data_IF_347950008157
#
_entry.id   IF_347950008157
#
_cell.length_a   1.000
_cell.length_b   1.000
_cell.length_c   1.000
_cell.angle_alpha   90.00
_cell.angle_beta   90.00
_cell.angle_gamma   90.00
#
_symmetry.space_group_name_H-M   'P 1'
#
loop_
_entity.id
_entity.type
_entity.pdbx_description
1 polymer ?
#
# COMPACT_ATOMS: atom_id res chain seq x y z
N UNK A 1 -20.16 -50.98 -41.58
CA UNK A 1 -21.05 -51.02 -40.65
C UNK A 1 -19.74 -50.29 -39.87
N UNK A 2 -19.97 -49.01 -39.85
CA UNK A 2 -18.87 -47.83 -39.32
C UNK A 2 -19.09 -47.52 -37.73
N UNK A 3 -18.00 -47.84 -36.88
CA UNK A 3 -18.49 -47.25 -35.75
C UNK A 3 -18.27 -46.34 -35.34
N UNK A 4 -18.87 -45.59 -34.18
CA UNK A 4 -18.82 -44.45 -34.00
C UNK A 4 -17.87 -44.03 -32.80
N UNK A 5 -16.82 -43.06 -33.08
CA UNK A 5 -16.36 -42.26 -31.24
C UNK A 5 -17.19 -41.59 -30.53
N UNK A 6 -17.76 -42.07 -29.20
CA UNK A 6 -18.04 -41.30 -28.36
C UNK A 6 -16.81 -40.80 -27.83
N UNK A 7 -16.78 -39.82 -28.15
CA UNK A 7 -15.44 -38.52 -27.42
C UNK A 7 -16.02 -38.16 -26.16
N UNK A 8 -15.28 -38.28 -25.33
CA UNK A 8 -15.52 -37.57 -23.79
C UNK A 8 -15.06 -36.30 -23.91
N UNK A 9 -16.20 -35.03 -23.28
CA UNK A 9 -15.44 -33.83 -23.38
C UNK A 9 -16.14 -33.15 -21.76
N UNK A 10 -15.93 -33.62 -21.08
CA UNK A 10 -16.37 -33.24 -19.35
C UNK A 10 -15.44 -32.79 -18.93
N UNK A 11 -14.34 -31.75 -19.30
CA UNK A 11 -13.62 -31.67 -17.92
C UNK A 11 -12.20 -30.11 -18.28
N UNK A 12 -13.18 -29.05 -18.39
CA UNK A 12 -12.30 -27.39 -18.61
C UNK A 12 -13.43 -26.47 -18.14
N UNK A 13 -13.19 -26.45 -16.93
CA UNK A 13 -14.27 -25.55 -16.33
C UNK A 13 -14.11 -25.14 -14.67
N UNK A 14 -13.29 -25.93 -14.44
CA UNK A 14 -12.49 -25.29 -12.45
C UNK A 14 -11.29 -24.57 -12.75
N UNK A 15 -10.48 -23.72 -13.29
CA UNK A 15 -9.07 -23.46 -13.25
C UNK A 15 -9.31 -21.95 -13.03
N UNK A 16 -10.72 -21.10 -12.62
CA UNK A 16 -10.74 -20.05 -13.23
C UNK A 16 -11.05 -19.15 -11.36
N UNK A 17 -11.50 -19.63 -10.39
CA UNK A 17 -11.76 -19.70 -9.36
C UNK A 17 -10.99 -19.10 -8.10
N UNK A 18 -9.07 -19.30 -8.41
CA UNK A 18 -8.33 -19.24 -7.63
C UNK A 18 -7.58 -17.91 -7.27
N UNK A 19 -7.64 -17.24 -8.36
CA UNK A 19 -7.36 -15.63 -8.47
C UNK A 19 -7.78 -14.65 -7.43
N UNK A 20 -9.05 -14.56 -7.48
CA UNK A 20 -10.05 -13.38 -6.77
C UNK A 20 -9.85 -13.87 -5.16
N UNK A 21 -9.35 -15.10 -4.60
CA UNK A 21 -9.66 -15.28 -2.76
C UNK A 21 -8.61 -14.34 -2.86
N UNK A 22 -7.25 -14.08 -3.44
CA UNK A 22 -6.09 -13.78 -2.86
C UNK A 22 -5.81 -11.90 -2.52
N UNK A 23 -6.54 -11.66 -3.27
CA UNK A 23 -6.58 -10.05 -3.46
C UNK A 23 -7.67 -9.34 -2.26
N UNK A 24 -8.55 -10.24 -1.84
CA UNK A 24 -9.38 -9.68 -0.84
C UNK A 24 -8.98 -10.21 0.52
N UNK A 25 -8.31 -10.92 1.04
CA UNK A 25 -7.53 -11.31 2.35
C UNK A 25 -6.45 -10.06 2.35
N UNK A 26 -6.02 -9.21 1.41
CA UNK A 26 -4.97 -8.73 1.86
C UNK A 26 -5.27 -7.40 1.82
N UNK A 27 -6.41 -7.01 1.24
CA UNK A 27 -7.13 -5.97 1.74
C UNK A 27 -7.99 -5.45 3.24
N UNK A 28 -8.05 -7.23 3.02
CA UNK A 28 -9.22 -6.86 5.05
C UNK A 28 -7.82 -7.02 5.88
N UNK A 29 -6.72 -7.30 5.92
CA UNK A 29 -5.40 -7.21 6.79
C UNK A 29 -5.30 -5.70 6.18
N UNK A 30 -5.38 -4.82 5.99
CA UNK A 30 -4.83 -4.02 5.47
C UNK A 30 -5.46 -3.03 6.18
N UNK A 31 -7.13 -3.19 6.16
CA UNK A 31 -8.40 -2.72 6.68
C UNK A 31 -7.76 -2.52 8.42
N UNK A 32 -7.46 -3.90 8.61
CA UNK A 32 -7.41 -4.19 10.32
C UNK A 32 -6.70 -3.13 10.81
N UNK A 33 -5.24 -3.24 10.12
CA UNK A 33 -4.25 -1.71 10.76
C UNK A 33 -4.51 -0.82 10.79
N UNK A 34 -5.73 -0.17 9.85
CA UNK A 34 -5.99 1.05 9.44
C UNK A 34 -6.95 1.54 10.53
N UNK A 35 -8.09 0.30 10.90
CA UNK A 35 -8.27 0.94 11.87
C UNK A 35 -8.29 0.55 13.32
N UNK A 36 -7.07 -0.06 13.83
CA UNK A 36 -5.94 -0.09 14.89
C UNK A 36 -4.60 0.26 14.74
N UNK A 37 -4.45 1.64 14.22
CA UNK A 37 -3.26 2.12 13.77
C UNK A 37 -2.11 2.14 15.38
N UNK A 38 -1.12 1.98 14.87
CA UNK A 38 0.11 1.97 15.67
C UNK A 38 1.24 2.41 15.66
N UNK A 39 1.94 3.20 16.32
CA UNK A 39 3.26 4.06 16.12
C UNK A 39 3.91 2.82 15.60
N UNK A 40 4.93 3.42 14.50
CA UNK A 40 5.92 2.14 13.55
C UNK A 40 5.23 1.71 12.44
N UNK A 41 3.64 2.00 12.21
CA UNK A 41 2.81 1.46 11.01
C UNK A 41 4.05 2.05 10.01
N UNK A 42 3.16 1.16 8.67
CA UNK A 42 4.12 2.04 7.80
C UNK A 42 3.42 1.94 6.50
N UNK A 43 2.82 2.69 5.53
CA UNK A 43 2.08 2.88 4.49
C UNK A 43 2.56 3.07 3.69
N UNK A 44 2.67 2.37 2.29
CA UNK A 44 2.51 3.12 1.16
C UNK A 44 1.50 3.31 0.12
N UNK A 45 1.88 4.58 0.08
CA UNK A 45 1.30 5.79 -0.57
C UNK A 45 1.78 6.72 -1.75
N UNK A 46 0.87 7.28 -2.51
CA UNK A 46 0.95 8.54 -2.83
C UNK A 46 0.83 9.73 -2.09
N UNK A 47 2.36 9.90 -2.13
CA UNK A 47 2.82 11.15 -0.71
C UNK A 47 2.16 12.57 -1.23
N UNK A 48 2.04 12.96 -2.73
CA UNK A 48 1.68 13.66 -3.16
C UNK A 48 -0.15 14.22 -2.81
N UNK A 49 -0.39 13.40 -2.22
CA UNK A 49 -1.95 13.46 -1.75
C UNK A 49 -1.67 14.11 -0.54
N UNK A 50 -0.55 13.88 0.65
CA UNK A 50 -0.84 14.06 1.66
C UNK A 50 0.26 15.22 2.20
N UNK A 51 1.17 15.53 1.68
CA UNK A 51 2.54 16.52 1.88
C UNK A 51 1.95 17.67 1.12
N UNK A 52 2.41 18.68 1.53
CA UNK A 52 2.17 19.70 1.36
C UNK A 52 3.69 19.71 0.42
N UNK A 53 4.73 19.65 0.53
CA UNK A 53 5.71 20.06 -0.06
C UNK A 53 6.07 18.90 -1.64
N UNK A 54 6.63 19.95 -2.57
CA UNK A 54 6.97 18.95 -4.03
C UNK A 54 7.75 17.85 -3.67
N UNK A 55 7.73 16.47 -4.33
CA UNK A 55 8.47 16.18 -4.67
C UNK A 55 9.48 16.32 -5.51
N UNK A 56 10.71 16.44 -5.79
CA UNK A 56 11.66 15.86 -7.12
C UNK A 56 12.53 15.10 -7.07
N UNK A 57 12.92 14.95 -8.40
CA UNK A 57 13.80 13.60 -8.54
C UNK A 57 15.20 14.48 -8.48
N UNK A 58 16.41 14.08 -8.63
CA UNK A 58 17.57 14.41 -8.82
C UNK A 58 18.32 15.31 -9.97
N UNK A 59 17.08 15.82 -10.97
CA UNK A 59 17.12 17.07 -11.60
C UNK A 59 16.54 17.57 -11.48
N UNK A 60 15.61 17.65 -10.30
CA UNK A 60 14.95 19.38 -9.80
C UNK A 60 13.89 19.00 -10.49
N UNK A 61 13.69 17.99 -11.09
CA UNK A 61 11.91 18.25 -11.62
C UNK A 61 10.85 17.14 -11.18
N UNK A 62 9.48 18.49 -10.73
CA UNK A 62 9.09 17.64 -10.33
C UNK A 62 7.91 16.33 -10.59
N UNK A 63 8.20 15.40 -9.16
CA UNK A 63 6.95 14.09 -9.50
C UNK A 63 6.15 14.13 -9.01
N UNK A 64 5.04 13.60 -9.87
CA UNK A 64 3.64 13.65 -9.82
C UNK A 64 3.19 12.86 -10.71
N UNK A 65 1.91 11.76 -9.97
CA UNK A 65 2.18 11.54 -8.71
C UNK A 65 3.17 11.27 -7.92
N UNK A 66 3.39 11.41 -7.04
CA UNK A 66 4.98 11.51 -6.05
C UNK A 66 4.63 9.69 -5.32
N UNK A 67 5.23 8.95 -5.13
CA UNK A 67 4.81 7.43 -4.46
C UNK A 67 5.80 7.37 -3.59
N UNK A 68 5.82 6.75 -2.33
CA UNK A 68 6.59 6.63 -1.59
C UNK A 68 6.43 5.79 -0.21
N UNK A 69 6.73 5.64 0.96
CA UNK A 69 6.46 4.99 2.48
C UNK A 69 6.42 6.54 3.32
N UNK A 70 4.92 6.25 3.83
CA UNK A 70 4.41 7.25 5.41
C UNK A 70 4.86 5.75 6.75
N UNK A 71 5.62 6.54 7.23
CA UNK A 71 5.74 6.16 8.85
C UNK A 71 4.54 7.03 10.30
N UNK A 72 4.22 5.97 10.71
CA UNK A 72 3.24 6.40 11.99
C UNK A 72 4.13 6.87 13.12
N UNK A 73 4.17 7.78 13.37
CA UNK A 73 5.01 8.37 14.76
C UNK A 73 4.21 8.81 15.78
N UNK A 74 2.78 9.10 15.89
CA UNK A 74 2.03 9.16 16.64
C UNK A 74 0.65 8.99 17.02
N UNK A 75 -0.37 8.11 17.59
CA UNK A 75 -1.96 7.87 17.74
C UNK A 75 -2.55 8.38 18.63
N UNK A 76 -3.68 8.50 18.39
CA UNK A 76 -4.78 9.15 19.37
C UNK A 76 -5.87 8.56 18.66
N UNK A 77 -6.66 8.68 19.87
CA UNK A 77 -8.41 8.29 19.38
C UNK A 77 -9.28 8.82 18.14
N UNK A 78 -8.64 10.32 17.83
CA UNK A 78 -9.04 10.76 16.24
C UNK A 78 -8.27 10.21 15.27
N UNK A 79 -6.69 10.29 15.27
CA UNK A 79 -6.37 9.05 14.11
C UNK A 79 -4.68 9.20 14.28
N UNK A 80 -3.74 9.61 13.31
CA UNK A 80 -2.38 9.13 13.21
C UNK A 80 -1.66 10.66 12.61
N UNK A 81 -0.25 10.72 13.53
CA UNK A 81 0.59 11.56 12.58
C UNK A 81 1.49 10.91 12.37
N UNK A 82 1.83 11.35 10.82
CA UNK A 82 2.72 10.39 10.22
C UNK A 82 3.75 11.28 9.56
N UNK A 83 5.08 10.74 9.02
CA UNK A 83 5.61 11.46 8.15
C UNK A 83 6.43 10.79 6.98
N UNK A 84 6.73 11.68 6.53
CA UNK A 84 6.85 10.54 4.66
C UNK A 84 8.11 10.67 4.08
N UNK A 85 8.55 9.30 3.65
CA UNK A 85 9.90 9.26 3.50
C UNK A 85 10.76 10.36 2.52
N UNK A 86 12.09 10.74 2.84
CA UNK A 86 12.89 11.62 1.81
C UNK A 86 12.81 11.63 0.80
N UNK A 87 12.20 10.56 -0.20
CA UNK A 87 12.41 10.07 -1.39
C UNK A 87 11.22 9.60 -1.92
N UNK A 88 10.96 10.10 -3.11
CA UNK A 88 9.47 9.49 -3.63
C UNK A 88 10.02 9.06 -5.60
N UNK A 89 9.03 8.78 -6.06
CA UNK A 89 9.43 7.92 -6.95
C UNK A 89 7.75 8.11 -8.07
N UNK A 90 7.88 8.07 -9.40
CA UNK A 90 6.92 8.26 -10.09
C UNK A 90 6.30 6.69 -10.54
N UNK A 91 7.20 5.91 -9.74
CA UNK A 91 7.03 4.45 -9.83
C UNK A 91 5.96 3.74 -8.94
N UNK A 92 4.93 3.79 -8.82
CA UNK A 92 3.69 2.85 -7.76
C UNK A 92 4.46 2.13 -7.09
N UNK A 93 5.43 0.61 -7.94
CA UNK A 93 6.06 -0.40 -7.77
C UNK A 93 6.85 -0.10 -6.46
N UNK A 94 7.60 0.44 -6.60
CA UNK A 94 9.05 0.69 -6.30
C UNK A 94 8.46 0.68 -4.51
N UNK A 95 7.30 1.37 -4.35
CA UNK A 95 6.78 1.69 -2.69
C UNK A 95 6.27 0.35 -2.08
N UNK A 96 5.82 -0.42 -3.40
CA UNK A 96 4.92 -1.51 -3.53
C UNK A 96 6.71 -2.65 -2.52
N UNK A 97 7.29 -2.72 -3.28
CA UNK A 97 8.46 -3.60 -3.08
C UNK A 97 9.24 -3.17 -1.88
N UNK A 98 9.44 -1.98 -1.92
CA UNK A 98 10.11 -0.92 -0.54
C UNK A 98 9.41 -1.73 0.95
N UNK A 99 7.93 -1.64 1.03
CA UNK A 99 7.27 -1.69 2.12
C UNK A 99 7.28 -3.81 2.22
N UNK A 100 7.33 -4.47 1.53
CA UNK A 100 7.54 -5.69 1.55
C UNK A 100 9.30 -5.89 2.30
N UNK A 101 10.17 -5.03 1.57
CA UNK A 101 11.39 -5.36 2.06
C UNK A 101 11.73 -5.34 3.46
N UNK A 102 13.08 -5.27 3.52
CA UNK A 102 13.62 -4.34 4.58
C UNK A 102 13.80 -3.15 4.76
N UNK A 103 13.24 -2.52 5.51
CA UNK A 103 13.19 -0.87 5.65
C UNK A 103 14.68 -0.12 6.40
N UNK A 104 15.82 -1.22 6.67
CA UNK A 104 16.68 -0.61 7.42
C UNK A 104 17.02 0.61 6.59
N UNK A 105 17.17 1.06 5.20
CA UNK A 105 17.90 2.25 4.46
C UNK A 105 16.86 2.97 4.21
N UNK A 106 15.33 2.92 4.95
CA UNK A 106 14.69 4.01 4.40
C UNK A 106 14.73 4.82 5.28
N UNK A 107 15.09 6.33 4.64
CA UNK A 107 14.87 7.49 5.56
C UNK A 107 13.50 8.14 5.41
N UNK A 108 13.13 8.62 6.60
CA UNK A 108 11.83 9.44 7.01
C UNK A 108 12.32 11.36 7.34
N UNK A 109 10.90 11.92 6.36
CA UNK A 109 11.59 12.94 7.10
C UNK A 109 10.77 13.59 8.38
N UNK A 110 11.30 13.74 9.63
CA UNK A 110 11.07 14.20 10.53
C UNK A 110 10.52 15.65 10.89
N UNK A 111 10.94 16.56 9.41
CA UNK A 111 10.61 17.66 9.17
C UNK A 111 8.84 18.11 8.88
N UNK A 112 8.83 17.21 8.67
CA UNK A 112 6.84 17.12 8.09
C UNK A 112 6.27 16.50 8.59
N UNK A 113 5.18 16.68 9.63
CA UNK A 113 4.19 16.19 9.94
C UNK A 113 2.77 16.15 9.65
N UNK A 114 2.21 15.10 9.08
CA UNK A 114 1.14 15.30 8.91
C UNK A 114 -0.08 14.26 9.63
N UNK A 115 -0.89 15.07 9.77
CA UNK A 115 -2.10 14.60 10.71
C UNK A 115 -3.02 14.15 9.70
N UNK A 116 -3.59 12.71 10.26
CA UNK A 116 -4.66 12.03 8.92
C UNK A 116 -5.46 11.59 10.28
N UNK A 117 -7.07 11.37 9.72
CA UNK A 117 -8.00 11.40 10.58
C UNK A 117 -8.26 9.68 10.57
N UNK A 118 -8.79 9.19 11.29
CA UNK A 118 -8.92 7.58 11.58
C UNK A 118 -10.22 7.60 10.31
N UNK A 119 -11.26 7.92 10.19
CA UNK A 119 -11.56 7.25 8.72
C UNK A 119 -11.36 8.36 7.41
N UNK A 120 -10.30 9.12 8.01
CA UNK A 120 -9.67 10.09 6.71
C UNK A 120 -8.58 8.70 5.99
N UNK A 121 -7.87 7.77 7.15
CA UNK A 121 -6.65 6.94 6.90
C UNK A 121 -8.11 5.81 5.90
N UNK A 122 -8.91 5.54 6.63
CA UNK A 122 -9.58 3.95 5.60
C UNK A 122 -9.85 4.70 4.49
N UNK A 123 -10.60 5.97 4.11
CA UNK A 123 -10.79 6.71 2.87
C UNK A 123 -9.51 6.27 1.85
N UNK A 124 -8.98 7.06 2.32
CA UNK A 124 -7.49 6.94 2.24
C UNK A 124 -7.14 5.79 1.03
N UNK A 125 -7.28 4.73 1.99
CA UNK A 125 -7.17 3.12 1.40
C UNK A 125 -8.21 3.06 0.08
N UNK A 126 -9.15 2.96 1.17
CA UNK A 126 -10.45 3.01 -0.41
C UNK A 126 -10.34 3.83 -1.89
N UNK A 127 -10.13 5.05 -2.02
CA UNK A 127 -9.59 5.82 -2.98
C UNK A 127 -8.10 5.39 -3.21
N UNK A 128 -7.32 4.21 -2.78
CA UNK A 128 -6.07 3.96 -3.17
C UNK A 128 -5.00 5.02 -3.26
N UNK A 129 -4.74 5.89 -2.04
CA UNK A 129 -4.00 6.79 -2.49
C UNK A 129 -3.13 6.00 -1.14
N UNK A 130 -3.51 5.46 -0.26
CA UNK A 130 -2.38 4.16 0.77
C UNK A 130 -3.40 3.11 -0.05
N UNK A 131 -2.05 1.83 -0.52
CA UNK A 131 -2.21 1.06 -1.36
C UNK A 131 -1.63 -0.58 -0.75
N UNK A 132 -0.48 -0.22 0.46
CA UNK A 132 -0.41 -1.48 1.24
C UNK A 132 0.33 -0.75 2.75
N UNK A 133 -0.38 -1.77 3.62
CA UNK A 133 -0.03 -1.47 5.25
C UNK A 133 0.78 -2.77 5.31
N UNK A 134 1.70 -2.19 6.47
CA UNK A 134 2.62 -3.06 7.32
C UNK A 134 3.10 -2.67 8.61
N UNK A 135 2.73 -3.40 9.45
CA UNK A 135 3.23 -3.42 11.02
C UNK A 135 4.44 -4.26 11.00
N UNK A 136 5.54 -3.61 11.10
CA UNK A 136 6.90 -4.09 11.55
C UNK A 136 7.04 -5.00 12.66
N UNK A 137 7.18 -6.21 12.95
CA UNK A 137 7.53 -6.41 14.10
C UNK A 137 8.86 -6.25 14.74
N UNK A 138 8.36 -6.05 15.71
CA UNK A 138 10.11 -4.92 16.57
C UNK A 138 10.79 -6.56 16.70
N UNK A 139 12.03 -5.60 16.61
CA UNK A 139 13.58 -6.70 16.45
C UNK A 139 13.77 -6.77 18.16
#
# INVERSE_FOLDING_TARGET
MMRRPTRLLTALLALSGLVLLGACQHADADMALLESPAVGDIYAAQLSGFSRHPFTDDARKPIDPAYGLMQVVSTDPDGVVVVTQNTASAEKSLSHDDIRGDLADIEFDEGEQIAIGGAELVRAHADGLIFAVKRPTEK
#
